data_IF_668242682973
#
_entry.id   IF_668242682973
#
_cell.length_a   1.000
_cell.length_b   1.000
_cell.length_c   1.000
_cell.angle_alpha   90.00
_cell.angle_beta   90.00
_cell.angle_gamma   90.00
#
_symmetry.space_group_name_H-M   'P 1'
#
loop_
_entity.id
_entity.type
_entity.pdbx_description
1 polymer ?
#
# COMPACT_ATOMS: atom_id res chain seq x y z
N UNK A 1 -0.19 -8.13 -12.12
CA UNK A 1 0.22 -8.22 -10.62
C UNK A 1 -0.68 -7.47 -9.69
N UNK A 2 -0.85 -7.97 -8.64
CA UNK A 2 -1.64 -7.62 -7.53
C UNK A 2 -0.79 -7.04 -6.67
N UNK A 3 -1.14 -6.49 -5.45
CA UNK A 3 -0.28 -5.47 -4.43
C UNK A 3 -0.99 -5.82 -3.08
N UNK A 4 -0.41 -6.05 -1.68
CA UNK A 4 -1.78 -6.33 -0.69
C UNK A 4 -0.35 -5.65 0.44
N UNK A 5 -1.09 -5.22 1.49
CA UNK A 5 -0.78 -4.78 2.57
C UNK A 5 -0.82 -5.48 4.26
N UNK A 6 -0.50 -5.89 5.04
CA UNK A 6 -0.63 -6.73 6.04
C UNK A 6 0.20 -5.37 7.36
N UNK A 7 -0.63 -5.53 7.90
CA UNK A 7 -0.39 -4.96 9.46
C UNK A 7 -0.02 -6.20 10.35
N UNK A 8 1.55 -5.89 10.90
CA UNK A 8 1.74 -6.81 11.58
C UNK A 8 2.16 -6.30 12.94
N UNK A 9 1.97 -7.53 13.83
CA UNK A 9 2.26 -7.40 15.66
C UNK A 9 3.76 -6.14 15.74
N UNK A 10 3.67 -5.53 16.74
CA UNK A 10 4.65 -4.35 16.83
C UNK A 10 4.95 -4.31 18.73
N UNK A 11 6.32 -4.18 18.94
CA UNK A 11 6.43 -4.00 20.37
C UNK A 11 5.50 -2.97 20.98
N UNK A 12 5.33 -1.75 19.60
CA UNK A 12 4.40 -0.46 20.47
C UNK A 12 3.09 -0.53 20.26
N UNK A 13 2.34 -1.77 20.06
CA UNK A 13 0.86 -1.93 19.46
C UNK A 13 0.01 -1.23 20.67
N UNK A 14 0.27 -1.47 22.26
CA UNK A 14 -0.65 -1.07 22.92
C UNK A 14 -0.64 -0.08 23.11
N UNK A 15 0.27 1.08 22.35
CA UNK A 15 0.09 2.18 22.85
C UNK A 15 -0.69 3.19 21.25
N UNK A 16 -0.28 2.48 20.05
CA UNK A 16 -1.63 2.66 19.05
C UNK A 16 -2.85 2.81 19.12
N UNK A 17 -3.15 3.82 18.02
CA UNK A 17 -4.72 3.73 17.77
C UNK A 17 -5.25 2.26 17.16
N UNK A 18 -6.23 2.04 17.49
CA UNK A 18 -7.18 0.99 16.81
C UNK A 18 -8.29 1.52 16.80
N UNK A 19 -9.11 0.52 15.32
CA UNK A 19 -8.17 0.20 14.33
C UNK A 19 -7.47 0.85 13.99
N UNK A 20 -6.67 0.47 12.82
CA UNK A 20 -5.95 1.69 11.94
C UNK A 20 -6.52 1.89 11.13
N UNK A 21 -6.57 3.22 10.68
CA UNK A 21 -7.48 4.09 9.98
C UNK A 21 -6.83 5.15 9.39
N UNK A 22 -5.36 4.57 8.55
CA UNK A 22 -4.48 5.61 8.44
C UNK A 22 -4.74 5.47 6.43
N UNK A 23 -4.77 6.48 5.54
CA UNK A 23 -4.92 6.69 3.81
C UNK A 23 -3.36 5.45 3.64
N UNK A 24 -3.38 4.30 3.08
CA UNK A 24 -2.60 4.02 2.00
C UNK A 24 -2.69 4.00 1.05
N UNK A 25 -1.63 4.15 0.34
CA UNK A 25 -1.39 4.60 -1.15
C UNK A 25 -0.01 4.24 -1.57
N UNK A 26 -0.48 3.28 -2.57
CA UNK A 26 0.37 2.41 -3.44
C UNK A 26 0.99 3.09 -4.95
N UNK A 27 1.99 3.23 -5.02
CA UNK A 27 2.40 4.19 -6.13
C UNK A 27 3.53 3.30 -7.12
N UNK A 28 3.46 2.53 -8.55
CA UNK A 28 4.51 2.00 -9.10
C UNK A 28 4.96 3.20 -10.01
N UNK A 29 6.37 3.24 -10.10
CA UNK A 29 7.03 4.40 -10.74
C UNK A 29 7.53 3.99 -11.98
N UNK A 30 6.89 4.84 -13.02
CA UNK A 30 7.44 5.30 -14.46
C UNK A 30 8.55 5.10 -14.36
N UNK A 31 9.45 4.37 -14.72
CA UNK A 31 11.04 4.97 -14.57
C UNK A 31 11.29 5.94 -15.75
N UNK A 32 11.13 6.37 -16.45
CA UNK A 32 11.30 7.81 -17.92
C UNK A 32 11.71 8.55 -16.92
N UNK A 33 12.95 8.63 -17.88
CA UNK A 33 13.67 9.67 -18.47
C UNK A 33 13.78 10.92 -17.37
N UNK A 34 12.67 11.51 -17.98
CA UNK A 34 11.78 12.40 -17.71
C UNK A 34 11.05 12.57 -16.91
N UNK A 35 10.70 13.06 -15.57
CA UNK A 35 9.70 13.28 -14.75
C UNK A 35 8.14 13.81 -15.18
N UNK A 36 8.56 14.58 -15.93
CA UNK A 36 7.42 15.19 -16.63
C UNK A 36 6.80 14.18 -17.54
N UNK A 37 6.93 13.33 -18.08
CA UNK A 37 6.79 11.92 -18.68
C UNK A 37 6.15 10.61 -18.42
N UNK A 38 6.59 10.41 -16.90
CA UNK A 38 6.62 9.16 -15.89
C UNK A 38 4.70 9.41 -15.62
N UNK A 39 4.44 8.61 -15.72
CA UNK A 39 2.63 8.21 -15.59
C UNK A 39 3.11 7.37 -14.48
N UNK A 40 3.34 7.47 -13.49
CA UNK A 40 3.27 6.50 -12.34
C UNK A 40 1.46 5.97 -12.06
N UNK A 41 1.33 4.97 -11.45
CA UNK A 41 0.23 4.31 -11.28
C UNK A 41 0.26 4.23 -10.00
N UNK A 42 -1.00 5.02 -9.11
CA UNK A 42 -1.60 5.52 -7.75
C UNK A 42 -2.78 4.59 -7.84
N UNK A 43 -2.68 3.79 -6.79
CA UNK A 43 -3.93 3.18 -6.03
C UNK A 43 -4.02 3.57 -4.17
N UNK A 44 -5.06 3.84 -3.71
CA UNK A 44 -5.33 4.41 -2.46
C UNK A 44 -6.08 4.03 -2.01
N UNK A 45 -6.59 3.86 -0.72
CA UNK A 45 -7.61 3.30 0.17
C UNK A 45 -7.78 3.95 1.46
N UNK A 46 -8.92 4.20 2.27
CA UNK A 46 -8.98 4.51 3.47
C UNK A 46 -9.37 3.18 3.81
N UNK A 47 -8.89 2.68 5.36
CA UNK A 47 -9.23 1.48 5.99
C UNK A 47 -10.60 1.99 6.43
N UNK A 48 -11.73 1.04 6.15
CA UNK A 48 -12.34 1.12 7.22
C UNK A 48 -12.73 0.39 8.64
N UNK A 49 -12.90 0.73 9.50
CA UNK A 49 -12.95 0.53 11.02
C UNK A 49 -13.41 -0.82 11.05
N UNK A 50 -14.64 -1.71 10.41
CA UNK A 50 -14.92 -2.80 10.09
C UNK A 50 -14.49 -3.93 9.52
N UNK A 51 -13.17 -3.73 8.92
CA UNK A 51 -12.74 -4.83 8.08
C UNK A 51 -11.67 -4.80 8.91
N UNK A 52 -11.41 -6.42 8.74
CA UNK A 52 -10.93 -7.53 9.93
C UNK A 52 -9.39 -7.30 9.87
N UNK A 53 -9.27 -6.89 8.22
CA UNK A 53 -7.39 -6.60 8.27
C UNK A 53 -6.88 -5.46 8.94
N UNK A 54 -7.42 -4.93 9.51
CA UNK A 54 -7.05 -3.70 10.17
C UNK A 54 -7.11 -3.42 11.42
N UNK A 55 -8.03 -4.20 12.06
CA UNK A 55 -7.50 -4.71 13.63
C UNK A 55 -6.22 -4.96 14.56
N UNK A 56 -6.14 -4.23 15.12
CA UNK A 56 -4.79 -4.51 16.46
C UNK A 56 -4.60 -6.13 16.16
N UNK A 57 -3.32 -6.12 15.53
CA UNK A 57 -2.92 -7.43 15.08
C UNK A 57 -2.54 -8.19 16.30
N UNK A 58 -2.86 -9.78 15.96
CA UNK A 58 -2.47 -10.91 16.69
C UNK A 58 -1.34 -11.57 16.44
N UNK A 59 -0.75 -12.16 17.47
CA UNK A 59 -0.01 -13.55 16.86
C UNK A 59 -0.61 -15.00 16.29
N UNK A 60 -2.03 -14.84 16.18
CA UNK A 60 -2.59 -15.98 15.62
C UNK A 60 -2.64 -15.44 14.35
N UNK A 61 -3.05 -17.01 13.67
CA UNK A 61 -2.31 -17.50 12.03
C UNK A 61 -3.33 -15.92 11.44
N UNK A 62 -2.84 -15.68 9.91
CA UNK A 62 -3.30 -15.97 8.55
C UNK A 62 -4.87 -14.97 8.65
N UNK A 63 -5.18 -13.76 9.00
CA UNK A 63 -4.96 -12.56 8.26
C UNK A 63 -4.40 -12.53 6.58
N UNK A 64 -5.04 -12.87 5.80
CA UNK A 64 -4.46 -12.43 4.49
C UNK A 64 -4.67 -10.99 4.67
N UNK A 65 -3.64 -10.72 3.13
CA UNK A 65 -3.26 -8.94 3.01
C UNK A 65 -4.74 -8.37 2.70
N UNK A 66 -5.00 -6.84 2.40
CA UNK A 66 -5.61 -6.30 2.02
C UNK A 66 -5.33 -5.45 1.07
N UNK A 67 -5.50 -4.83 -0.58
CA UNK A 67 -5.19 -4.66 -1.23
C UNK A 67 -6.11 -4.88 -2.88
N UNK A 68 -4.82 -4.43 -3.92
CA UNK A 68 -5.16 -4.64 -5.29
C UNK A 68 -5.12 -6.00 -6.04
N UNK A 69 -6.04 -6.79 -5.96
CA UNK A 69 -5.75 -7.89 -6.93
C UNK A 69 -5.69 -7.83 -8.48
N UNK A 70 -6.10 -6.55 -8.97
CA UNK A 70 -5.69 -6.04 -9.88
C UNK A 70 -5.53 -4.69 -9.91
N UNK A 71 -3.82 -5.00 -9.19
CA UNK A 71 -3.43 -3.62 -9.25
C UNK A 71 -2.88 -3.21 -10.77
N UNK A 72 -1.91 -4.14 -11.62
CA UNK A 72 -1.61 -3.44 -12.73
C UNK A 72 -1.55 -4.93 -13.78
N UNK A 73 -1.85 -4.65 -15.18
CA UNK A 73 -1.81 -5.54 -15.82
C UNK A 73 -0.85 -5.65 -16.48
N UNK A 74 -0.51 -7.50 -16.95
CA UNK A 74 1.10 -7.41 -17.26
C UNK A 74 1.51 -6.72 -18.78
N UNK A 75 0.09 -6.66 -19.53
CA UNK A 75 0.65 -5.75 -20.87
C UNK A 75 0.89 -4.38 -20.26
N UNK A 76 0.31 -4.02 -19.63
CA UNK A 76 0.68 -2.25 -19.12
C UNK A 76 1.97 -2.09 -18.13
N UNK A 77 2.28 -3.02 -17.50
CA UNK A 77 3.71 -3.55 -17.45
C UNK A 77 4.87 -3.53 -18.35
N UNK A 78 4.63 -3.77 -19.08
CA UNK A 78 5.42 -3.79 -20.85
C UNK A 78 5.52 -2.74 -21.28
N UNK A 79 4.30 -2.24 -21.50
CA UNK A 79 4.05 -0.85 -22.39
C UNK A 79 4.67 0.58 -22.07
N UNK A 80 5.19 0.68 -20.48
CA UNK A 80 5.66 1.53 -20.64
C UNK A 80 6.83 1.35 -19.65
N UNK A 81 8.07 2.09 -18.92
CA UNK A 81 9.20 2.17 -18.38
C UNK A 81 8.58 1.83 -16.73
N UNK A 82 8.15 0.60 -16.36
CA UNK A 82 7.96 0.54 -14.97
C UNK A 82 8.59 -0.43 -14.45
N UNK A 83 9.27 -1.36 -15.73
CA UNK A 83 10.16 -2.26 -15.16
C UNK A 83 11.73 -1.95 -16.12
N UNK A 84 13.05 -1.57 -15.41
CA UNK A 84 14.00 -1.26 -16.13
C UNK A 84 15.33 -1.75 -15.42
N UNK A 85 15.83 -2.55 -16.62
CA UNK A 85 16.88 -3.40 -16.00
C UNK A 85 16.71 -4.48 -14.89
N UNK A 86 15.47 -5.20 -15.31
CA UNK A 86 14.53 -5.82 -14.17
C UNK A 86 14.51 -5.84 -12.96
N UNK A 87 14.17 -4.21 -12.66
CA UNK A 87 14.26 -3.74 -11.56
C UNK A 87 12.93 -2.87 -11.87
N UNK A 88 11.79 -2.73 -10.51
CA UNK A 88 10.16 -2.31 -10.41
C UNK A 88 10.77 -1.10 -9.13
N UNK A 89 10.03 -0.04 -9.17
CA UNK A 89 10.04 0.42 -7.70
C UNK A 89 8.80 0.82 -7.11
N UNK A 90 8.31 0.27 -6.08
CA UNK A 90 7.03 0.64 -5.46
C UNK A 90 7.09 1.42 -4.32
N UNK A 91 6.01 2.28 -3.83
CA UNK A 91 5.82 3.31 -2.97
C UNK A 91 4.98 2.48 -2.28
N UNK A 92 4.98 2.56 -0.98
CA UNK A 92 3.96 2.87 -0.23
C UNK A 92 3.91 3.55 0.77
N UNK A 93 2.99 4.64 0.78
CA UNK A 93 2.92 5.96 1.70
C UNK A 93 1.53 5.22 2.58
N UNK A 94 1.91 6.02 3.96
CA UNK A 94 0.69 5.88 4.80
C UNK A 94 0.49 7.05 5.28
N UNK A 95 -0.59 7.48 5.38
CA UNK A 95 -0.57 8.73 6.03
C UNK A 95 -1.39 9.26 7.12
N UNK A 96 -1.03 9.54 8.40
CA UNK A 96 -1.06 9.62 9.21
C UNK A 96 -2.08 10.59 9.79
N UNK A 97 -2.17 12.01 9.19
CA UNK A 97 -2.97 13.75 9.13
C UNK A 97 -4.65 13.19 9.36
N UNK A 98 -4.96 12.19 9.43
CA UNK A 98 -6.33 12.09 10.54
C UNK A 98 -6.66 11.66 12.03
N UNK A 99 -5.09 11.63 12.35
CA UNK A 99 -4.97 11.42 13.98
C UNK A 99 -4.77 12.90 14.53
N UNK A 100 -5.69 13.92 14.66
CA UNK A 100 -5.27 14.77 15.57
C UNK A 100 -5.72 14.08 17.10
N UNK A 101 -4.29 13.79 17.70
CA UNK A 101 -4.46 13.85 19.19
C UNK A 101 -4.86 14.87 20.07
N UNK A 102 -6.01 14.45 20.60
CA UNK A 102 -6.08 15.53 21.51
C UNK A 102 -5.81 15.05 22.71
#
# INVERSE_FOLDING_TARGET
>A
MSVYIKILPGEYDALLRWPFAHTVSFTLFDQSSSPDRACNIVESFVPDPTWKNFQRPSKEPDALGFGFPRFVSHEMLKKRNFVKDDVMFLRVKVDPSKIVAV
#
